data_IF_884661592301
#
_entry.id   IF_884661592301
#
_cell.length_a   1.000
_cell.length_b   1.000
_cell.length_c   1.000
_cell.angle_alpha   90.00
_cell.angle_beta   90.00
_cell.angle_gamma   90.00
#
_symmetry.space_group_name_H-M   'P 1'
#
loop_
_entity.id
_entity.type
_entity.pdbx_description
1 polymer ?
#
# COMPACT_ATOMS: atom_id res chain seq x y z
N UNK A 1 -11.22 16.28 6.14
CA UNK A 1 -11.01 15.99 5.60
C UNK A 1 -9.72 15.15 5.10
N UNK A 2 -9.03 14.53 4.97
CA UNK A 2 -7.88 13.53 5.31
C UNK A 2 -6.69 14.20 4.15
N UNK A 3 -5.97 14.40 4.48
CA UNK A 3 -4.78 13.96 3.38
C UNK A 3 -4.58 12.52 2.56
N UNK A 4 -3.51 12.69 1.31
CA UNK A 4 -3.91 11.00 1.15
C UNK A 4 -2.54 10.55 1.85
N UNK A 5 -2.62 9.25 2.08
CA UNK A 5 -1.51 9.09 2.79
C UNK A 5 0.06 9.00 1.89
N UNK A 6 1.10 8.52 2.52
CA UNK A 6 2.41 8.58 1.54
C UNK A 6 2.16 7.13 1.77
N UNK A 7 3.48 6.77 0.89
CA UNK A 7 3.74 5.71 0.47
C UNK A 7 4.51 4.88 1.86
N UNK A 8 5.15 5.37 2.26
CA UNK A 8 5.75 5.03 3.48
C UNK A 8 4.58 4.43 4.98
N UNK A 9 3.58 5.41 4.79
CA UNK A 9 2.37 4.89 5.74
C UNK A 9 1.72 4.04 5.05
N UNK A 10 1.53 3.51 3.88
CA UNK A 10 0.68 2.75 3.50
C UNK A 10 1.64 1.15 3.84
N UNK A 11 2.80 1.60 3.59
CA UNK A 11 3.62 0.29 3.47
C UNK A 11 3.38 -0.05 4.90
N UNK A 12 3.97 0.71 6.14
CA UNK A 12 3.65 0.39 7.41
C UNK A 12 2.45 -0.26 7.96
N UNK A 13 1.65 -0.07 7.31
CA UNK A 13 -0.31 -0.29 7.69
C UNK A 13 -0.27 -1.74 7.07
N UNK A 14 0.74 -2.27 5.92
CA UNK A 14 0.83 -3.39 5.22
C UNK A 14 1.15 -4.47 6.08
N UNK A 15 2.54 -3.89 6.71
CA UNK A 15 3.18 -4.59 7.17
C UNK A 15 2.99 -4.90 8.83
N UNK A 16 2.29 -4.38 8.98
CA UNK A 16 1.60 -4.23 10.58
C UNK A 16 0.35 -5.44 10.26
N UNK A 17 -0.08 -5.30 8.90
CA UNK A 17 -1.50 -6.33 8.49
C UNK A 17 -0.95 -7.52 8.26
N UNK A 18 0.59 -8.12 8.19
CA UNK A 18 0.72 -9.33 7.91
C UNK A 18 1.71 -9.11 6.51
N UNK A 19 1.30 -8.11 5.59
CA UNK A 19 1.80 -8.65 4.23
C UNK A 19 3.49 -8.30 4.61
N UNK A 20 4.17 -8.66 3.41
CA UNK A 20 5.72 -8.95 3.59
C UNK A 20 6.35 -8.61 2.12
N UNK A 21 7.40 -7.84 2.13
CA UNK A 21 8.06 -7.46 1.20
C UNK A 21 8.72 -8.10 -0.10
N UNK A 22 8.35 -8.31 -1.00
CA UNK A 22 8.30 -9.39 -1.97
C UNK A 22 9.66 -8.87 -2.86
N UNK A 23 9.89 -7.72 -3.45
CA UNK A 23 10.25 -7.09 -4.73
C UNK A 23 9.97 -5.56 -4.68
N UNK A 24 10.99 -5.19 -5.25
CA UNK A 24 10.95 -3.67 -5.70
C UNK A 24 11.52 -3.51 -7.31
N UNK A 25 10.48 -3.09 -7.97
CA UNK A 25 10.95 -2.86 -9.63
C UNK A 25 10.54 -1.49 -9.67
N UNK A 26 12.03 -0.86 -10.31
CA UNK A 26 11.60 0.71 -10.41
C UNK A 26 11.34 1.25 -8.86
N UNK A 27 10.28 2.37 -9.40
CA UNK A 27 9.51 2.84 -8.30
C UNK A 27 8.32 2.21 -7.49
N UNK A 28 8.08 0.50 -7.81
CA UNK A 28 7.24 0.33 -7.33
C UNK A 28 7.47 -0.99 -6.86
N UNK A 29 6.75 -0.92 -5.22
CA UNK A 29 7.21 -2.26 -4.21
C UNK A 29 5.81 -3.00 -4.18
N UNK A 30 6.45 -4.18 -4.55
CA UNK A 30 5.41 -5.58 -4.36
C UNK A 30 5.55 -6.21 -2.63
N UNK A 31 3.89 -6.38 -2.18
CA UNK A 31 4.08 -6.50 -1.03
C UNK A 31 3.03 -7.97 -0.92
N UNK A 32 3.12 -9.12 -0.27
CA UNK A 32 2.04 -10.32 -0.46
C UNK A 32 1.75 -10.70 0.80
N UNK A 33 0.56 -10.83 1.35
CA UNK A 33 -0.23 -11.66 2.25
C UNK A 33 -1.07 -12.99 1.40
N UNK A 34 -0.70 -14.23 1.58
CA UNK A 34 -1.70 -15.24 1.64
C UNK A 34 -2.47 -15.21 0.61
N UNK A 35 -1.81 -15.42 -0.78
CA UNK A 35 -2.14 -14.91 -2.16
C UNK A 35 -2.30 -13.64 -2.99
N UNK A 36 -2.91 -12.77 -1.69
CA UNK A 36 -3.00 -11.20 -2.27
C UNK A 36 -2.12 -10.31 -2.45
N UNK A 37 -1.40 -9.37 -3.11
CA UNK A 37 -0.85 -8.93 -3.86
C UNK A 37 -1.06 -7.43 -4.09
N UNK A 38 -0.01 -6.38 -3.40
CA UNK A 38 -0.53 -5.05 -3.71
C UNK A 38 0.92 -4.53 -3.99
N UNK A 39 0.77 -3.57 -4.57
CA UNK A 39 1.89 -3.20 -5.85
C UNK A 39 1.73 -1.51 -4.80
N UNK A 40 2.73 -0.82 -4.48
CA UNK A 40 2.89 0.61 -4.47
C UNK A 40 3.65 0.91 -4.57
N UNK A 41 3.29 2.16 -5.25
CA UNK A 41 4.92 3.07 -5.89
C UNK A 41 5.05 3.76 -4.64
N UNK A 42 6.72 3.74 -4.53
CA UNK A 42 7.40 4.41 -3.32
C UNK A 42 8.86 4.22 -4.18
N UNK A 43 9.51 5.87 -3.77
CA UNK A 43 8.98 6.37 -2.67
C UNK A 43 7.89 7.44 -3.06
N UNK A 44 6.85 7.83 -2.37
CA UNK A 44 5.77 9.08 -2.64
C UNK A 44 5.52 9.51 -1.34
N UNK A 45 5.30 11.02 -1.43
CA UNK A 45 4.97 11.49 -0.36
C UNK A 45 3.22 11.62 -0.30
N UNK A 46 2.26 11.37 -1.21
CA UNK A 46 1.14 11.15 -1.30
C UNK A 46 0.69 10.32 -2.43
N UNK A 47 0.22 8.87 -2.25
CA UNK A 47 -0.68 8.06 -3.10
C UNK A 47 -1.50 8.85 -3.82
N UNK A 48 -1.50 8.74 -5.12
CA UNK A 48 -2.99 9.31 -6.18
C UNK A 48 -4.20 8.55 -5.05
N UNK A 49 -5.42 9.56 -5.38
CA UNK A 49 -6.20 8.87 -4.58
C UNK A 49 -7.08 7.29 -5.82
N UNK A 50 -6.83 7.14 -6.75
CA UNK A 50 -6.85 6.16 -7.79
C UNK A 50 -5.72 4.85 -7.25
N UNK A 51 -4.69 5.10 -6.85
CA UNK A 51 -3.66 4.15 -6.86
C UNK A 51 -4.13 3.95 -5.43
N UNK A 52 -4.53 4.78 -4.27
CA UNK A 52 -4.86 4.15 -3.31
C UNK A 52 -6.01 3.50 -3.25
N UNK A 53 -7.30 3.57 -3.83
CA UNK A 53 -8.59 2.58 -3.98
C UNK A 53 -7.32 1.48 -4.10
N UNK A 54 -7.06 1.49 -6.07
CA UNK A 54 -6.31 0.15 -5.95
C UNK A 54 -5.54 -0.72 -4.72
N UNK A 55 -4.72 -0.13 -3.99
CA UNK A 55 -4.37 -0.85 -3.05
C UNK A 55 -5.46 -0.91 -2.16
N UNK A 56 -6.38 -0.44 -1.50
CA UNK A 56 -7.10 -0.88 -0.93
C UNK A 56 -8.10 -2.31 -1.26
N UNK A 57 -8.29 -2.50 -2.19
CA UNK A 57 -8.78 -3.25 -2.86
C UNK A 57 -7.81 -4.69 -3.11
N UNK A 58 -7.04 -4.04 -3.14
CA UNK A 58 -6.00 -5.55 -3.91
C UNK A 58 -5.78 -6.13 -2.56
N UNK A 59 -5.58 -5.20 -1.29
CA UNK A 59 -5.18 -5.80 0.11
C UNK A 59 -6.36 -6.64 0.96
N UNK A 60 -7.74 -6.25 0.51
CA UNK A 60 -8.64 -6.62 1.05
C UNK A 60 -8.86 -6.43 2.78
N UNK A 61 -8.26 -5.28 3.04
CA UNK A 61 -8.07 -4.99 4.20
C UNK A 61 -9.04 -3.37 4.71
N UNK A 62 -9.49 -3.66 6.02
CA UNK A 62 -10.37 -2.50 6.10
C UNK A 62 -9.31 -1.12 6.18
N UNK A 63 -9.56 -0.01 5.98
CA UNK A 63 -8.34 1.12 5.81
C UNK A 63 -9.33 2.28 6.77
N UNK A 64 -9.95 1.60 7.85
CA UNK A 64 -10.51 3.16 8.66
C UNK A 64 -9.19 3.72 9.57
N UNK A 65 -7.95 3.70 9.29
CA UNK A 65 -7.14 4.55 10.01
C UNK A 65 -7.11 5.36 8.85
N UNK A 66 -7.07 5.58 7.87
CA UNK A 66 -7.04 7.20 6.89
C UNK A 66 -8.05 7.37 6.22
#
# INVERSE_FOLDING_TARGET
MGKLPSSTEIIKYLERKGFHYVSQRGSYRKYKKQGKVVIVPHPKKEIPIGTFRSIIRQSGLSWDEF
#
